data_IF_355528094158
#
_entry.id   IF_355528094158
#
_cell.length_a   1.000
_cell.length_b   1.000
_cell.length_c   1.000
_cell.angle_alpha   90.00
_cell.angle_beta   90.00
_cell.angle_gamma   90.00
#
_symmetry.space_group_name_H-M   'P 1'
#
loop_
_entity.id
_entity.type
_entity.pdbx_description
1 polymer ?
#
# COMPACT_ATOMS: atom_id res chain seq x y z
N UNK A 1 -22.79 7.25 -6.80
CA UNK A 1 -21.56 7.93 -7.20
C UNK A 1 -20.25 7.18 -6.36
N UNK A 2 -19.60 6.85 -6.96
CA UNK A 2 -18.85 5.62 -6.58
C UNK A 2 -17.72 6.48 -5.10
N UNK A 3 -17.07 5.41 -4.48
CA UNK A 3 -16.50 6.44 -3.37
C UNK A 3 -15.21 5.99 -4.15
N UNK A 4 -14.48 7.32 -3.37
CA UNK A 4 -13.14 7.83 -3.91
C UNK A 4 -12.50 6.88 -3.31
N UNK A 5 -11.08 6.13 -3.21
CA UNK A 5 -10.57 5.32 -2.82
C UNK A 5 -9.17 5.82 -2.87
N UNK A 6 -8.71 6.51 -1.72
CA UNK A 6 -7.37 6.91 -1.79
C UNK A 6 -6.32 5.92 -1.59
N UNK A 7 -5.25 5.58 -1.74
CA UNK A 7 -4.14 4.38 -1.55
C UNK A 7 -3.59 3.51 -2.70
N UNK A 8 -3.77 2.62 -1.86
CA UNK A 8 -4.00 1.44 -2.32
C UNK A 8 -4.77 0.34 -3.12
N UNK A 9 -5.24 -0.02 -4.10
CA UNK A 9 -6.43 -0.67 -4.42
C UNK A 9 -5.58 -2.19 -5.26
N UNK A 10 -6.44 -3.40 -4.85
CA UNK A 10 -5.51 -4.31 -5.30
C UNK A 10 -6.15 -4.37 -7.12
N UNK A 11 -5.12 -4.87 -8.18
CA UNK A 11 -5.23 -5.63 -9.40
C UNK A 11 -5.49 -6.71 -9.89
N UNK A 12 -7.06 -7.10 -10.33
CA UNK A 12 -6.96 -8.69 -10.64
C UNK A 12 -7.52 -9.41 -9.10
N UNK A 13 -6.99 -10.80 -8.92
CA UNK A 13 -7.12 -11.50 -8.47
C UNK A 13 -6.11 -11.70 -6.99
N UNK A 14 -5.10 -11.44 -7.24
CA UNK A 14 -3.78 -11.71 -7.10
C UNK A 14 -3.55 -11.89 -5.05
N UNK A 15 -4.76 -10.47 -4.45
CA UNK A 15 -4.42 -10.22 -3.19
C UNK A 15 -5.76 -10.74 -2.76
N UNK A 16 -5.74 -11.96 -1.76
CA UNK A 16 -6.54 -12.62 -1.27
C UNK A 16 -6.90 -11.40 0.19
N UNK A 17 -8.44 -11.86 0.75
CA UNK A 17 -9.13 -10.72 1.34
C UNK A 17 -9.06 -11.77 3.10
N UNK A 18 -8.49 -11.00 4.47
CA UNK A 18 -8.41 -11.56 5.72
C UNK A 18 -9.36 -10.76 6.24
N UNK A 19 -9.77 -11.10 7.31
CA UNK A 19 -10.19 -10.54 8.62
C UNK A 19 -9.40 -10.33 9.86
N UNK A 20 -8.83 -9.65 10.52
CA UNK A 20 -7.95 -9.61 11.75
C UNK A 20 -8.43 -8.50 12.46
N UNK A 21 -8.27 -9.05 13.99
CA UNK A 21 -8.54 -8.12 14.73
C UNK A 21 -7.00 -6.52 14.68
N UNK A 22 -7.99 -5.63 14.83
CA UNK A 22 -7.63 -4.27 15.13
C UNK A 22 -6.95 -4.21 16.46
N UNK A 23 -5.99 -3.28 16.82
CA UNK A 23 -5.05 -2.72 17.38
C UNK A 23 -6.22 -1.60 18.06
N UNK A 24 -6.12 -1.08 19.15
CA UNK A 24 -6.93 -0.01 19.78
C UNK A 24 -6.56 1.64 18.95
N UNK A 25 -7.67 2.18 19.05
CA UNK A 25 -7.29 3.75 18.84
C UNK A 25 -7.02 3.88 17.27
N UNK A 26 -7.17 3.23 16.59
CA UNK A 26 -7.20 3.40 15.16
C UNK A 26 -8.27 3.62 14.24
N UNK A 27 -7.59 4.69 13.27
CA UNK A 27 -8.62 5.10 12.27
C UNK A 27 -7.87 4.93 10.76
N UNK A 28 -8.86 3.72 10.16
CA UNK A 28 -7.84 2.91 8.77
C UNK A 28 -8.91 3.50 8.10
N UNK A 29 -8.69 3.84 6.67
CA UNK A 29 -9.63 3.65 5.85
C UNK A 29 -9.92 3.22 4.63
N UNK A 30 -10.40 2.68 3.72
CA UNK A 30 -10.16 1.86 2.67
C UNK A 30 -9.08 2.28 1.58
N UNK A 31 -8.32 1.18 1.41
CA UNK A 31 -7.20 1.87 0.57
C UNK A 31 -5.45 1.65 1.60
N UNK A 32 -5.75 2.19 2.84
CA UNK A 32 -4.40 2.21 3.85
C UNK A 32 -3.94 1.45 3.99
N UNK A 33 -2.35 1.72 3.85
CA UNK A 33 -1.74 0.58 3.90
C UNK A 33 -1.78 0.09 5.52
N UNK A 34 -1.58 -1.12 6.17
CA UNK A 34 -1.75 -1.39 7.61
C UNK A 34 -0.49 -2.66 7.65
N UNK A 35 -0.13 -2.61 9.24
CA UNK A 35 0.83 -3.27 9.49
C UNK A 35 0.20 -3.99 10.88
N UNK A 36 1.48 -5.05 11.44
CA UNK A 36 0.81 -5.20 12.32
C UNK A 36 1.73 -5.38 13.69
N UNK A 37 1.15 -4.64 14.99
CA UNK A 37 1.50 -4.27 15.74
C UNK A 37 1.20 -5.48 16.82
N UNK A 38 1.78 -5.94 17.56
CA UNK A 38 1.73 -6.56 18.61
C UNK A 38 0.77 -7.64 18.56
N UNK A 39 1.04 -8.47 16.67
CA UNK A 39 -0.13 -9.03 16.76
C UNK A 39 -1.81 -8.40 15.98
N UNK A 40 -1.43 -7.18 15.96
CA UNK A 40 -2.94 -6.65 15.55
C UNK A 40 -2.69 -5.78 14.39
N UNK A 41 -3.60 -5.44 14.25
CA UNK A 41 -3.42 -4.39 12.75
C UNK A 41 -3.78 -3.21 13.62
N UNK A 42 -2.97 -2.06 12.55
CA UNK A 42 -2.15 -1.01 13.07
C UNK A 42 -2.50 -0.37 11.43
N UNK A 43 -2.52 0.94 11.10
CA UNK A 43 -1.79 1.91 10.40
C UNK A 43 -0.67 1.58 10.34
N UNK A 44 -0.12 2.21 9.33
CA UNK A 44 1.14 1.83 8.65
C UNK A 44 1.75 3.60 9.17
N UNK A 45 2.84 3.80 9.05
CA UNK A 45 3.77 4.89 9.50
C UNK A 45 4.50 5.36 8.51
N UNK A 46 4.03 6.51 7.97
CA UNK A 46 4.68 6.76 6.81
C UNK A 46 6.67 7.26 7.46
N UNK A 47 7.43 6.53 6.69
CA UNK A 47 9.24 6.76 7.16
C UNK A 47 9.57 5.62 7.94
N UNK A 48 8.80 4.76 9.24
CA UNK A 48 8.73 4.30 9.93
C UNK A 48 8.28 2.89 10.15
N UNK A 49 7.73 2.47 9.31
CA UNK A 49 6.76 0.67 8.69
C UNK A 49 8.04 0.16 8.00
N UNK A 50 8.08 -0.74 8.38
CA UNK A 50 9.37 -1.59 8.09
C UNK A 50 9.02 -2.68 7.04
N UNK A 51 7.69 -2.98 6.93
CA UNK A 51 6.48 -4.12 6.40
C UNK A 51 5.49 -3.84 5.94
N UNK A 52 5.00 -4.01 5.06
CA UNK A 52 3.14 -4.04 4.84
C UNK A 52 2.47 -5.17 4.95
N UNK A 53 1.94 -5.34 6.02
CA UNK A 53 0.46 -6.63 5.50
C UNK A 53 -0.39 -6.88 4.78
N UNK A 54 -0.42 -5.34 4.37
CA UNK A 54 -1.75 -5.45 3.22
C UNK A 54 -2.04 -4.22 3.30
N UNK A 55 -3.16 -3.77 2.74
CA UNK A 55 -4.18 -2.23 2.51
C UNK A 55 -5.82 -2.93 2.94
N UNK A 56 -6.14 -2.14 3.92
CA UNK A 56 -7.55 -1.78 4.23
C UNK A 56 -8.39 -2.23 3.23
N UNK A 57 -9.24 -3.26 3.03
CA UNK A 57 -10.51 -3.48 2.32
C UNK A 57 -11.75 -2.82 2.51
N UNK A 58 -11.90 -2.10 3.93
CA UNK A 58 -13.05 -1.55 4.15
C UNK A 58 -12.30 -0.56 5.39
N UNK A 59 -13.21 0.50 5.73
CA UNK A 59 -12.94 1.99 6.36
C UNK A 59 -13.39 1.17 7.65
N UNK A 60 -12.19 1.35 8.99
CA UNK A 60 -12.78 1.18 10.23
C UNK A 60 -12.06 2.15 11.14
N UNK A 61 -12.58 2.49 11.96
CA UNK A 61 -12.60 3.36 13.55
C UNK A 61 -13.14 2.37 14.53
N UNK A 62 -11.53 2.16 15.43
CA UNK A 62 -11.40 1.64 16.36
C UNK A 62 -11.65 2.35 17.58
N UNK A 63 -12.30 2.12 18.78
CA UNK A 63 -11.71 3.01 20.06
C UNK A 63 -10.76 2.35 21.09
N UNK A 64 -10.67 3.19 22.16
CA UNK A 64 -9.26 2.66 23.18
C UNK A 64 -9.94 1.34 23.62
N UNK A 65 -10.84 0.84 23.67
CA UNK A 65 -11.59 -0.45 24.24
C UNK A 65 -12.27 -1.04 23.51
N UNK A 66 -13.00 -2.26 23.63
CA UNK A 66 -13.79 -2.94 23.07
C UNK A 66 -12.59 -4.16 21.71
N UNK A 67 -13.64 -4.79 20.58
CA UNK A 67 -12.62 -5.47 20.03
C UNK A 67 -13.64 -5.08 18.58
N UNK A 68 -12.51 -4.86 17.70
CA UNK A 68 -12.83 -3.92 16.33
C UNK A 68 -11.99 -5.24 15.27
N UNK A 69 -12.36 -5.41 14.48
CA UNK A 69 -11.87 -6.54 13.05
C UNK A 69 -11.99 -5.37 11.89
N UNK A 70 -11.23 -5.77 10.90
CA UNK A 70 -11.02 -4.80 9.65
C UNK A 70 -10.47 -6.28 8.78
N UNK A 71 -11.04 -6.07 7.24
CA UNK A 71 -11.11 -6.71 6.57
C UNK A 71 -9.48 -6.13 5.43
N UNK A 72 -8.63 -6.78 5.35
CA UNK A 72 -7.35 -6.31 4.47
C UNK A 72 -7.19 -7.33 3.15
N UNK A 73 -7.01 -6.66 2.19
CA UNK A 73 -6.16 -7.34 1.17
C UNK A 73 -4.64 -7.51 1.44
N UNK A 74 -4.49 -8.55 1.31
CA UNK A 74 -3.39 -8.82 1.94
C UNK A 74 -2.03 -8.95 0.72
N UNK A 75 -0.94 -8.71 1.47
CA UNK A 75 -0.22 -8.03 0.39
C UNK A 75 1.09 -9.72 0.37
N UNK A 76 0.28 -10.33 -0.84
CA UNK A 76 1.78 -11.53 -1.05
C UNK A 76 2.65 -11.50 -1.97
N UNK A 77 2.81 -12.57 -3.03
CA UNK A 77 3.98 -12.69 -3.49
C UNK A 77 3.24 -12.05 -4.65
N UNK A 78 2.25 -12.65 -5.12
CA UNK A 78 1.65 -12.22 -6.42
C UNK A 78 0.07 -10.84 -5.87
N UNK A 79 0.09 -10.45 -5.36
CA UNK A 79 -0.35 -8.96 -5.37
C UNK A 79 -0.04 -8.29 -6.17
N UNK A 80 -0.72 -7.52 -6.77
CA UNK A 80 -0.10 -6.14 -7.56
C UNK A 80 -1.60 -5.09 -6.90
N UNK A 81 -1.04 -3.90 -7.08
CA UNK A 81 -1.44 -2.41 -6.37
C UNK A 81 -1.63 -1.69 -7.04
N UNK A 82 -2.73 -0.65 -7.39
CA UNK A 82 -2.93 0.61 -8.19
C UNK A 82 -2.72 1.33 -6.85
N UNK A 83 -1.58 2.45 -6.93
CA UNK A 83 -1.46 3.47 -5.96
C UNK A 83 -0.69 4.67 -6.89
N UNK A 84 -0.71 5.77 -6.34
CA UNK A 84 -0.57 7.21 -6.40
C UNK A 84 0.90 7.79 -5.82
N UNK A 85 1.87 7.85 -6.81
CA UNK A 85 3.07 7.85 -6.65
C UNK A 85 3.75 9.25 -6.14
N UNK A 86 4.38 9.69 -5.31
CA UNK A 86 4.51 11.29 -5.26
C UNK A 86 4.90 12.48 -6.19
N UNK A 87 5.45 11.87 -7.24
CA UNK A 87 5.46 12.55 -8.43
C UNK A 87 5.33 12.03 -9.50
N UNK A 88 5.51 12.64 -11.06
CA UNK A 88 5.22 11.80 -12.18
C UNK A 88 6.34 10.28 -12.02
N UNK A 89 5.55 9.27 -12.06
CA UNK A 89 6.66 8.14 -12.36
C UNK A 89 7.75 8.15 -13.95
N UNK A 90 8.66 8.21 -13.93
CA UNK A 90 9.51 8.10 -14.99
C UNK A 90 9.85 6.28 -15.40
N UNK A 91 10.59 6.03 -16.60
CA UNK A 91 10.52 4.57 -16.73
C UNK A 91 11.68 4.46 -15.99
N UNK A 92 13.20 5.06 -15.56
CA UNK A 92 13.88 4.56 -14.68
C UNK A 92 13.33 4.30 -13.28
N UNK A 93 12.15 4.33 -12.48
CA UNK A 93 11.47 4.18 -11.90
C UNK A 93 11.32 2.44 -11.79
N UNK A 94 11.21 1.77 -12.66
CA UNK A 94 10.73 0.19 -12.99
C UNK A 94 11.80 -0.39 -14.26
N UNK A 95 12.73 0.58 -14.44
CA UNK A 95 13.58 -0.59 -15.93
C UNK A 95 15.02 -0.02 -15.48
N UNK A 96 15.25 -0.40 -13.97
CA UNK A 96 17.09 -0.24 -13.37
C UNK A 96 17.25 -1.69 -13.18
N UNK A 97 18.67 -1.87 -13.51
CA UNK A 97 19.45 -3.05 -13.40
C UNK A 97 19.23 -3.54 -11.89
N UNK A 98 19.48 -2.85 -10.68
CA UNK A 98 19.07 -3.01 -9.52
C UNK A 98 17.45 -2.73 -9.05
N UNK A 99 16.39 -3.79 -8.46
CA UNK A 99 15.71 -3.97 -8.22
C UNK A 99 15.42 -2.59 -7.19
N UNK A 100 14.91 -1.27 -7.58
CA UNK A 100 14.31 -0.05 -7.00
C UNK A 100 13.11 -0.06 -6.35
N UNK A 101 13.48 -0.12 -4.86
CA UNK A 101 12.11 -0.25 -4.34
C UNK A 101 11.77 1.19 -3.73
N UNK A 102 11.07 1.39 -3.09
CA UNK A 102 10.63 2.94 -2.88
C UNK A 102 9.81 3.05 -1.42
N UNK A 103 9.91 4.28 -0.93
CA UNK A 103 9.16 4.30 1.06
C UNK A 103 8.02 4.78 0.53
N UNK A 104 6.95 4.53 1.52
CA UNK A 104 5.95 4.84 1.71
C UNK A 104 5.60 6.74 2.44
N UNK A 105 5.07 7.47 1.67
CA UNK A 105 4.85 8.78 2.28
C UNK A 105 3.25 9.14 2.34
N UNK A 106 2.92 10.03 2.95
CA UNK A 106 1.63 10.32 3.35
C UNK A 106 0.93 10.25 4.31
N UNK A 107 -0.24 10.20 4.83
CA UNK A 107 -1.31 9.48 6.07
C UNK A 107 -2.26 9.13 5.22
N UNK A 108 -3.19 8.81 6.82
CA UNK A 108 -4.61 8.13 6.57
C UNK A 108 -5.36 9.03 5.64
N UNK A 109 -6.14 8.12 4.42
CA UNK A 109 -6.48 8.74 3.36
C UNK A 109 -6.02 9.39 2.28
N UNK A 110 -4.47 9.59 2.54
CA UNK A 110 -3.90 10.50 1.60
C UNK A 110 -2.22 9.85 1.21
N UNK A 111 -2.37 8.77 1.35
CA UNK A 111 -1.06 7.68 1.05
C UNK A 111 -0.26 7.86 -0.37
N UNK A 112 0.93 7.83 -0.10
CA UNK A 112 1.47 8.11 -1.81
C UNK A 112 2.75 7.01 -1.33
N UNK A 113 3.32 6.63 -2.89
CA UNK A 113 4.71 5.85 -2.91
C UNK A 113 5.13 6.84 -3.08
N UNK A 114 6.54 6.86 -2.41
CA UNK A 114 7.58 8.08 -2.20
C UNK A 114 8.67 7.59 -2.92
N UNK A 115 8.91 8.41 -4.42
CA UNK A 115 9.94 8.17 -5.29
C UNK A 115 10.93 8.71 -5.01
N UNK A 116 11.04 9.92 -3.79
CA UNK A 116 12.17 10.49 -3.88
C UNK A 116 13.16 9.84 -2.31
N UNK A 117 12.48 8.81 -1.97
CA UNK A 117 13.35 7.58 -0.72
C UNK A 117 13.24 6.41 -0.82
N UNK A 118 13.87 5.69 -0.74
CA UNK A 118 14.23 4.22 -0.70
C UNK A 118 15.14 3.86 0.83
N UNK A 119 15.08 4.03 1.82
CA UNK A 119 15.22 3.89 3.04
C UNK A 119 14.45 2.52 3.37
N UNK A 120 12.97 2.14 3.26
CA UNK A 120 12.48 0.98 3.70
C UNK A 120 12.22 -0.01 2.82
N UNK A 121 12.44 0.67 1.37
CA UNK A 121 12.32 -0.13 0.17
C UNK A 121 11.05 -1.22 0.41
N UNK A 122 9.65 -0.23 0.44
CA UNK A 122 8.82 -1.05 0.94
C UNK A 122 8.07 -1.97 -0.62
N UNK A 123 8.51 -0.55 -1.75
CA UNK A 123 7.16 -0.75 -2.57
C UNK A 123 8.11 -0.95 -3.83
N UNK A 124 7.92 -1.67 -4.54
CA UNK A 124 8.49 -1.91 -6.19
C UNK A 124 7.49 -1.42 -7.22
N UNK A 125 7.82 -0.67 -8.24
CA UNK A 125 6.43 -0.07 -9.54
C UNK A 125 6.89 -1.20 -10.53
N UNK A 126 5.75 -2.03 -10.97
CA UNK A 126 5.82 -2.94 -12.03
C UNK A 126 5.10 -2.73 -13.09
N UNK A 127 4.57 -1.28 -13.21
CA UNK A 127 3.94 -1.15 -14.41
C UNK A 127 3.10 0.44 -14.69
N UNK A 128 2.89 0.68 -15.32
CA UNK A 128 1.89 1.84 -15.29
C UNK A 128 0.51 1.88 -15.62
N UNK A 129 -0.34 2.77 -15.87
CA UNK A 129 -2.09 2.26 -16.53
C UNK A 129 -1.76 2.41 -17.99
N UNK A 130 -3.08 1.10 -18.89
CA UNK A 130 -2.70 1.26 -19.82
C UNK A 130 -3.24 2.31 -21.05
N UNK A 131 -2.69 2.88 -22.21
CA UNK A 131 -2.79 3.41 -22.56
C UNK A 131 -2.15 5.30 -21.93
N UNK A 132 -1.50 4.67 -21.40
CA UNK A 132 -0.34 6.10 -20.94
C UNK A 132 0.73 5.82 -22.25
N UNK A 133 1.30 7.24 -22.35
CA UNK A 133 2.09 7.01 -23.41
C UNK A 133 3.51 7.16 -22.58
N UNK A 134 4.76 6.57 -23.38
CA UNK A 134 5.76 7.00 -22.57
C UNK A 134 6.36 8.23 -23.03
N UNK A 135 6.60 9.10 -21.75
CA UNK A 135 7.67 10.14 -21.48
C UNK A 135 6.11 11.26 -21.25
N UNK A 136 5.30 10.71 -21.09
CA UNK A 136 4.39 11.27 -20.28
C UNK A 136 3.59 10.20 -18.86
N UNK A 137 4.03 10.29 -18.55
CA UNK A 137 3.73 9.36 -17.55
C UNK A 137 2.92 10.07 -16.13
N UNK A 138 2.51 9.87 -15.65
CA UNK A 138 1.58 10.33 -14.99
C UNK A 138 2.26 10.01 -13.06
N UNK A 139 1.34 9.83 -12.15
CA UNK A 139 1.57 9.92 -10.96
C UNK A 139 0.50 8.85 -10.36
N UNK A 140 0.04 7.91 -11.22
CA UNK A 140 -1.02 6.66 -11.31
C UNK A 140 0.61 5.26 -11.83
N UNK A 141 0.56 4.15 -10.28
CA UNK A 141 1.54 3.19 -11.04
C UNK A 141 0.69 2.28 -10.00
N UNK A 142 1.19 0.74 -10.70
CA UNK A 142 1.03 -0.61 -10.52
C UNK A 142 2.73 -0.69 -9.53
N UNK A 143 2.04 -1.48 -8.42
CA UNK A 143 2.96 -1.19 -6.85
C UNK A 143 2.99 -3.05 -6.80
N UNK A 144 3.95 -3.28 -6.35
CA UNK A 144 4.52 -4.65 -5.53
C UNK A 144 4.86 -4.45 -3.98
N UNK A 145 4.41 -4.86 -3.16
CA UNK A 145 4.85 -5.16 -2.14
C UNK A 145 6.65 -5.86 -1.72
N UNK A 146 7.33 -5.20 -1.84
CA UNK A 146 8.83 -5.93 -1.13
C UNK A 146 9.03 -6.87 -0.10
N UNK A 147 8.64 -5.56 0.94
CA UNK A 147 8.89 -6.09 2.38
C UNK A 147 7.40 -6.57 2.88
N UNK A 148 7.07 -8.27 3.04
CA UNK A 148 5.64 -8.54 3.51
C UNK A 148 6.13 -9.05 5.22
N UNK A 149 5.13 -9.04 5.40
CA UNK A 149 4.82 -9.97 6.74
C UNK A 149 4.29 -11.63 6.36
N UNK A 150 3.85 -11.91 4.89
CA UNK A 150 3.38 -13.02 4.59
C UNK A 150 4.50 -13.39 3.81
N UNK A 151 5.29 -14.30 3.82
CA UNK A 151 6.33 -15.14 3.18
C UNK A 151 5.94 -15.82 2.36
N UNK A 152 5.86 -16.11 1.33
CA UNK A 152 5.11 -17.00 -0.14
C UNK A 152 6.38 -18.04 -0.13
#
# INVERSE_FOLDING_TARGET
>A
MEETVSGFIPIGNGAPTLRWKMAASQTIKKGDPVILSSGLVAIAVAASSTAILGFAAESVTSAASGSYYIDVWLATNNAKFKATASANVAITNFFTASALCFDLAGTTGAWTVNLAASTQDLFQIVGIPDGIEHGTLGTTCYVVVSKRYLVD
#
